data_IF_951473679614
#
_entry.id   IF_951473679614
#
_cell.length_a   1.000
_cell.length_b   1.000
_cell.length_c   1.000
_cell.angle_alpha   90.00
_cell.angle_beta   90.00
_cell.angle_gamma   90.00
#
_symmetry.space_group_name_H-M   'P 1'
#
loop_
_entity.id
_entity.type
_entity.pdbx_description
1 polymer ?
#
# COMPACT_ATOMS: atom_id res chain seq x y z
N UNK A 1 -30.85 60.18 12.22
CA UNK A 1 -31.12 59.84 10.86
C UNK A 1 -30.51 58.49 10.68
N UNK A 2 -31.30 57.65 10.66
CA UNK A 2 -31.31 56.29 10.75
C UNK A 2 -29.90 55.26 9.98
N UNK A 3 -30.05 54.24 11.27
CA UNK A 3 -28.55 53.21 10.50
C UNK A 3 -28.97 52.73 9.70
N UNK A 4 -27.18 52.03 8.94
CA UNK A 4 -27.73 51.06 7.86
C UNK A 4 -25.84 50.41 8.08
N UNK A 5 -25.14 49.43 9.35
CA UNK A 5 -24.33 48.70 9.36
C UNK A 5 -24.87 47.26 8.56
N UNK A 6 -24.37 47.38 7.55
CA UNK A 6 -24.86 46.11 6.86
C UNK A 6 -23.31 45.00 7.72
N UNK A 7 -23.83 43.48 8.34
CA UNK A 7 -22.77 42.98 8.63
C UNK A 7 -21.95 42.01 7.47
N UNK A 8 -20.92 42.05 6.80
CA UNK A 8 -20.23 41.59 5.97
C UNK A 8 -20.18 39.83 6.28
N UNK A 9 -20.71 39.26 6.58
CA UNK A 9 -21.12 37.95 7.15
C UNK A 9 -20.52 37.20 6.00
N UNK A 10 -19.52 37.27 5.84
CA UNK A 10 -19.03 35.73 4.79
C UNK A 10 -19.67 34.39 4.94
N UNK A 11 -20.70 34.54 3.99
CA UNK A 11 -21.65 33.50 4.11
C UNK A 11 -21.01 32.07 3.75
N UNK A 12 -20.61 31.11 5.12
CA UNK A 12 -19.45 30.02 5.17
C UNK A 12 -20.59 28.53 3.82
N UNK A 13 -21.40 29.05 3.22
CA UNK A 13 -21.87 28.37 1.86
C UNK A 13 -21.35 28.41 0.91
N UNK A 14 -20.52 29.50 0.50
CA UNK A 14 -19.63 29.56 -0.36
C UNK A 14 -18.50 29.21 -0.25
N UNK A 15 -17.54 28.96 1.07
CA UNK A 15 -16.20 28.19 1.44
C UNK A 15 -16.29 26.79 1.49
N UNK A 16 -17.75 26.16 1.93
CA UNK A 16 -17.84 24.87 1.59
C UNK A 16 -17.73 24.41 0.30
N UNK A 17 -18.89 24.81 -0.79
CA UNK A 17 -18.81 24.69 -1.95
C UNK A 17 -17.50 24.55 -2.82
N UNK A 18 -16.64 25.66 -2.40
CA UNK A 18 -15.56 25.80 -2.88
C UNK A 18 -14.17 24.64 -2.46
N UNK A 19 -14.52 24.26 -1.44
CA UNK A 19 -13.71 22.56 -0.77
C UNK A 19 -14.36 22.02 -1.40
N UNK A 20 -15.34 20.95 -1.31
CA UNK A 20 -16.18 20.36 -2.70
C UNK A 20 -15.37 20.60 -4.01
N UNK A 21 -15.40 21.24 -4.53
CA UNK A 21 -15.16 21.36 -6.04
C UNK A 21 -13.23 21.30 -6.11
N UNK A 22 -12.83 21.46 -4.75
CA UNK A 22 -11.02 21.02 -4.82
C UNK A 22 -10.70 20.09 -4.63
N UNK A 23 -11.55 18.95 -3.92
CA UNK A 23 -11.92 17.50 -3.59
C UNK A 23 -11.45 16.92 -4.90
N UNK A 24 -10.75 16.63 -5.95
CA UNK A 24 -10.42 15.97 -7.08
C UNK A 24 -9.89 14.76 -6.03
N UNK A 25 -10.97 13.75 -5.76
CA UNK A 25 -10.15 12.49 -5.63
C UNK A 25 -9.51 11.58 -6.62
N UNK A 26 -7.86 11.64 -6.69
CA UNK A 26 -7.63 11.17 -7.75
C UNK A 26 -8.11 9.38 -7.33
N UNK A 27 -8.68 9.04 -7.31
CA UNK A 27 -9.07 7.32 -7.48
C UNK A 27 -8.08 6.60 -7.85
N UNK A 28 -7.25 6.42 -7.76
CA UNK A 28 -6.05 5.43 -8.45
C UNK A 28 -7.21 4.00 -8.33
N UNK A 29 -7.33 3.31 -9.49
CA UNK A 29 -8.10 2.70 -9.79
C UNK A 29 -7.37 1.03 -8.96
N UNK A 30 -7.96 0.87 -8.32
CA UNK A 30 -7.56 -0.89 -7.36
C UNK A 30 -7.90 -1.72 -8.13
N UNK A 31 -7.56 -2.62 -8.65
CA UNK A 31 -7.50 -3.65 -9.53
C UNK A 31 -7.34 -4.68 -8.99
N UNK A 32 -7.92 -5.91 -8.73
CA UNK A 32 -7.98 -7.26 -8.12
C UNK A 32 -7.76 -7.75 -9.35
N UNK A 33 -6.36 -8.70 -8.92
CA UNK A 33 -5.35 -8.90 -9.81
C UNK A 33 -6.24 -10.87 -9.64
N UNK A 34 -6.75 -11.46 -10.43
CA UNK A 34 -6.97 -12.63 -10.46
C UNK A 34 -5.81 -13.66 -10.93
N UNK A 35 -5.74 -15.08 -10.45
CA UNK A 35 -4.74 -16.43 -10.49
C UNK A 35 -3.52 -15.96 -10.06
N UNK A 36 -3.58 -15.33 -9.02
CA UNK A 36 -2.14 -14.67 -7.93
C UNK A 36 -1.05 -15.63 -8.09
N UNK A 37 -1.36 -16.98 -7.90
CA UNK A 37 -0.25 -18.09 -7.50
C UNK A 37 -0.03 -18.33 -9.11
N UNK A 38 -0.39 -18.44 -9.95
CA UNK A 38 0.33 -18.72 -11.28
C UNK A 38 0.66 -17.66 -12.07
N UNK A 39 0.41 -16.68 -11.64
CA UNK A 39 1.30 -15.55 -12.04
C UNK A 39 2.47 -15.08 -11.67
N UNK A 40 3.86 -15.50 -12.69
CA UNK A 40 4.86 -14.93 -12.29
C UNK A 40 5.46 -13.40 -11.81
N UNK A 41 5.00 -12.34 -12.39
CA UNK A 41 5.31 -11.19 -11.75
C UNK A 41 5.03 -10.83 -10.57
N UNK A 42 3.64 -11.55 -10.24
CA UNK A 42 2.94 -11.04 -8.84
C UNK A 42 3.74 -11.68 -7.89
N UNK A 43 4.15 -13.55 -8.08
CA UNK A 43 5.31 -13.72 -7.24
C UNK A 43 6.46 -13.44 -7.21
N UNK A 44 7.06 -13.33 -8.32
CA UNK A 44 8.17 -12.23 -8.33
C UNK A 44 8.36 -11.18 -7.44
N UNK A 45 7.62 -10.26 -7.62
CA UNK A 45 7.36 -9.16 -6.84
C UNK A 45 7.34 -9.41 -5.24
N UNK A 46 6.41 -10.53 -4.84
CA UNK A 46 6.20 -10.79 -3.54
C UNK A 46 7.44 -11.50 -2.81
N UNK A 47 7.89 -12.80 -3.27
CA UNK A 47 9.39 -12.75 -3.07
C UNK A 47 10.53 -11.86 -2.90
N UNK A 48 11.01 -10.87 -3.91
CA UNK A 48 11.23 -9.96 -3.89
C UNK A 48 10.96 -8.64 -2.43
N UNK A 49 9.89 -8.74 -1.65
CA UNK A 49 9.41 -7.93 -1.10
C UNK A 49 9.60 -8.48 0.22
N UNK A 50 9.54 -10.16 0.28
CA UNK A 50 10.21 -10.75 1.55
C UNK A 50 11.60 -10.52 1.85
N UNK A 51 12.69 -10.95 0.39
CA UNK A 51 13.88 -10.64 0.49
C UNK A 51 14.63 -9.47 1.36
N UNK A 52 13.55 -8.05 0.49
CA UNK A 52 13.98 -7.14 0.88
C UNK A 52 13.59 -6.85 2.77
N UNK A 53 12.37 -7.21 3.45
CA UNK A 53 12.26 -7.50 4.43
C UNK A 53 13.23 -7.95 5.42
N UNK A 54 13.58 -8.92 5.09
CA UNK A 54 14.47 -10.09 5.66
C UNK A 54 16.03 -9.18 5.78
N UNK A 55 16.27 -8.15 4.81
CA UNK A 55 18.08 -7.96 4.67
C UNK A 55 17.80 -6.45 5.10
N UNK A 56 16.32 -6.04 5.58
CA UNK A 56 16.63 -4.52 6.05
C UNK A 56 16.17 -4.27 7.24
N UNK A 57 15.05 -5.26 7.70
CA UNK A 57 13.91 -5.22 8.81
C UNK A 57 14.60 -6.29 10.06
N UNK A 58 15.21 -6.97 9.49
CA UNK A 58 15.55 -7.95 10.43
C UNK A 58 16.86 -7.14 11.13
N UNK A 59 17.83 -7.09 11.01
CA UNK A 59 19.17 -6.74 11.15
C UNK A 59 18.71 -5.37 11.92
N UNK A 60 17.45 -4.69 11.97
CA UNK A 60 17.41 -3.60 12.57
C UNK A 60 17.35 -4.13 13.97
N UNK A 61 16.24 -5.17 14.22
CA UNK A 61 15.69 -5.68 15.53
C UNK A 61 15.81 -7.10 15.51
N UNK A 62 16.63 -8.06 15.44
CA UNK A 62 16.34 -9.20 15.53
C UNK A 62 15.88 -9.54 16.36
N UNK A 63 15.43 -9.41 17.67
CA UNK A 63 14.61 -9.85 18.47
C UNK A 63 13.08 -9.62 19.10
N UNK A 64 12.79 -8.75 17.72
CA UNK A 64 11.24 -8.90 16.99
C UNK A 64 11.07 -9.04 15.59
N UNK A 65 12.13 -9.17 15.09
CA UNK A 65 11.69 -9.45 13.64
C UNK A 65 12.47 -10.41 12.97
N UNK A 66 12.19 -11.92 12.78
CA UNK A 66 12.58 -12.73 12.17
C UNK A 66 12.08 -12.87 10.95
N UNK A 67 13.59 -14.04 10.74
CA UNK A 67 13.80 -14.01 8.70
C UNK A 67 12.33 -14.82 8.68
N UNK A 68 11.66 -14.59 7.64
CA UNK A 68 10.87 -15.16 6.50
C UNK A 68 11.45 -15.90 5.21
N UNK A 69 10.83 -17.05 5.42
CA UNK A 69 10.59 -17.65 4.04
C UNK A 69 9.50 -18.17 3.07
N UNK A 70 9.52 -17.28 2.14
CA UNK A 70 8.76 -17.03 0.68
C UNK A 70 8.01 -18.55 0.71
N UNK A 71 6.67 -18.47 0.65
CA UNK A 71 5.80 -19.68 0.05
C UNK A 71 5.20 -19.16 -1.35
N UNK A 72 4.26 -18.25 -1.20
CA UNK A 72 3.58 -17.71 -2.33
C UNK A 72 2.97 -16.44 -1.73
N UNK A 73 2.27 -15.67 -2.88
CA UNK A 73 1.96 -15.10 -2.85
C UNK A 73 0.03 -15.23 -3.05
N UNK A 74 -1.02 -14.61 -2.31
CA UNK A 74 -2.51 -15.78 -1.92
C UNK A 74 -3.36 -14.57 -2.58
N UNK A 75 -3.40 -13.24 -1.92
CA UNK A 75 -4.03 -11.99 -2.63
C UNK A 75 -3.42 -11.08 -3.17
N UNK A 76 -3.59 -10.30 -4.17
CA UNK A 76 -3.00 -9.15 -5.00
C UNK A 76 -4.12 -8.04 -5.23
N UNK A 77 -3.72 -6.93 -4.93
CA UNK A 77 -4.47 -6.15 -5.62
C UNK A 77 -3.26 -4.93 -6.38
N UNK A 78 -3.75 -3.99 -7.23
CA UNK A 78 -2.94 -2.99 -7.70
C UNK A 78 -3.55 -1.43 -8.00
N UNK A 79 -2.87 -1.00 -7.51
CA UNK A 79 -3.34 0.61 -7.40
C UNK A 79 -2.44 1.40 -8.72
N UNK A 80 -3.16 1.99 -9.87
CA UNK A 80 -2.27 2.70 -10.59
C UNK A 80 -2.74 4.07 -10.74
N UNK A 81 -1.58 4.75 -10.14
CA UNK A 81 -1.68 6.34 -10.33
C UNK A 81 -0.60 6.88 -10.89
N UNK A 82 -0.73 8.20 -11.71
CA UNK A 82 -0.10 8.28 -12.79
C UNK A 82 1.03 7.85 -13.40
N UNK A 83 0.76 6.19 -13.29
CA UNK A 83 1.48 5.48 -14.25
C UNK A 83 2.44 5.02 -13.12
N UNK A 84 2.59 5.12 -11.69
CA UNK A 84 2.78 4.44 -10.82
C UNK A 84 1.96 3.45 -10.58
N UNK A 85 2.54 2.00 -10.42
CA UNK A 85 2.08 0.95 -9.79
C UNK A 85 2.15 0.52 -8.18
N UNK A 86 1.34 0.67 -7.46
CA UNK A 86 1.36 0.00 -5.69
C UNK A 86 0.72 -1.33 -5.73
N UNK A 87 1.21 -2.05 -5.56
CA UNK A 87 0.74 -3.55 -5.22
C UNK A 87 0.54 -3.73 -3.73
N UNK A 88 -0.36 -4.32 -3.40
CA UNK A 88 -0.87 -4.75 -2.15
C UNK A 88 -0.90 -6.06 -2.12
N UNK A 89 -0.10 -6.90 -1.65
CA UNK A 89 0.29 -7.98 -1.30
C UNK A 89 -0.12 -8.74 0.09
N UNK A 90 -0.69 -10.11 0.18
CA UNK A 90 -0.72 -11.11 1.04
C UNK A 90 -0.09 -12.61 0.75
N UNK A 91 0.92 -12.65 1.44
CA UNK A 91 2.09 -13.67 1.16
C UNK A 91 2.19 -14.42 2.09
N UNK A 92 1.69 -16.01 1.75
CA UNK A 92 2.09 -16.99 2.62
C UNK A 92 3.36 -17.06 2.83
N UNK A 93 4.50 -17.18 4.18
CA UNK A 93 5.20 -17.39 4.08
C UNK A 93 5.15 -18.12 5.58
N UNK A 94 6.43 -18.35 5.95
CA UNK A 94 7.39 -19.13 7.45
C UNK A 94 8.52 -18.29 8.30
N UNK A 95 8.38 -18.88 9.38
CA UNK A 95 9.57 -18.30 10.12
C UNK A 95 10.61 -19.44 10.20
N UNK A 96 11.65 -19.87 10.39
CA UNK A 96 12.54 -20.40 10.05
C UNK A 96 12.38 -21.96 10.77
N UNK A 97 11.57 -21.81 12.07
CA UNK A 97 11.02 -22.94 12.70
C UNK A 97 9.97 -23.96 12.13
N UNK A 98 9.01 -23.08 10.90
CA UNK A 98 8.49 -24.00 9.95
C UNK A 98 6.88 -23.09 10.54
N UNK A 99 6.89 -22.42 11.49
CA UNK A 99 5.72 -21.47 12.20
C UNK A 99 5.33 -20.88 10.85
N UNK A 100 4.25 -20.84 10.17
CA UNK A 100 3.26 -20.58 9.38
C UNK A 100 2.75 -18.71 9.61
N UNK A 101 3.01 -17.90 8.97
CA UNK A 101 2.48 -16.50 9.03
C UNK A 101 1.91 -15.67 8.30
N UNK A 102 1.07 -15.33 7.52
CA UNK A 102 0.82 -14.28 6.92
C UNK A 102 1.66 -12.74 6.72
N UNK A 103 2.17 -12.45 5.67
CA UNK A 103 2.62 -11.34 5.44
C UNK A 103 2.19 -10.52 4.90
N UNK A 104 1.79 -9.39 5.14
CA UNK A 104 0.84 -8.29 4.22
C UNK A 104 1.87 -7.17 3.55
N UNK A 105 1.91 -6.88 2.89
CA UNK A 105 2.64 -5.70 2.44
C UNK A 105 2.13 -4.84 0.84
N UNK A 106 2.79 -3.62 1.27
CA UNK A 106 2.81 -2.67 0.13
C UNK A 106 4.08 -2.84 -0.69
N UNK A 107 4.02 -3.13 -1.30
CA UNK A 107 5.11 -2.50 -2.62
C UNK A 107 4.94 -2.15 -4.11
N UNK A 108 6.14 -0.73 -3.99
CA UNK A 108 5.65 0.16 -5.30
C UNK A 108 6.86 0.00 -6.76
N UNK A 109 5.79 0.26 -7.67
CA UNK A 109 7.38 0.08 -8.77
C UNK A 109 6.90 1.40 -9.73
N UNK A 110 8.30 2.06 -9.90
CA UNK A 110 8.00 3.34 -10.39
C UNK A 110 8.43 3.25 -11.65
N UNK A 111 7.62 3.97 -12.93
CA UNK A 111 8.10 4.10 -14.03
C UNK A 111 9.14 3.69 -14.19
N UNK A 112 9.69 2.65 -15.43
CA UNK A 112 10.82 2.56 -15.94
C UNK A 112 11.77 1.47 -14.66
N UNK A 113 11.73 1.53 -13.88
CA UNK A 113 12.43 -0.17 -12.81
C UNK A 113 11.50 -1.01 -13.22
N UNK A 114 12.52 -2.06 -12.84
CA UNK A 114 12.10 -3.41 -13.49
C UNK A 114 11.92 -4.31 -11.88
N UNK A 115 12.29 -3.84 -10.65
CA UNK A 115 11.72 -4.52 -9.86
C UNK A 115 10.84 -3.22 -8.34
N UNK A 116 9.88 -3.87 -7.80
CA UNK A 116 9.38 -3.14 -6.88
C UNK A 116 10.01 -2.86 -5.52
N UNK A 117 9.66 -1.88 -4.79
CA UNK A 117 10.61 -1.57 -3.18
C UNK A 117 9.41 -2.12 -2.31
N UNK A 118 9.69 -2.69 -1.18
CA UNK A 118 8.94 -2.81 -0.40
C UNK A 118 8.68 -1.42 0.61
N UNK A 119 7.46 -0.93 0.34
CA UNK A 119 7.07 0.40 1.00
C UNK A 119 6.75 0.10 2.63
N UNK A 120 5.40 -0.73 2.64
CA UNK A 120 5.16 -1.43 4.14
C UNK A 120 4.75 -2.33 4.15
N UNK A 121 4.83 -3.26 5.75
CA UNK A 121 4.35 -4.46 6.11
C UNK A 121 3.95 -5.00 7.23
N UNK A 122 3.17 -5.70 7.03
CA UNK A 122 2.73 -6.33 8.57
C UNK A 122 2.66 -7.67 8.48
N UNK A 123 2.61 -8.36 9.67
CA UNK A 123 3.14 -9.99 10.01
C UNK A 123 1.56 -9.64 10.55
N UNK A 124 0.92 -11.10 10.30
CA UNK A 124 -0.72 -11.69 11.00
C UNK A 124 -0.47 -13.54 11.40
N UNK A 125 -0.45 -14.01 12.66
CA UNK A 125 -0.46 -15.13 12.09
C UNK A 125 -2.01 -16.31 11.71
N UNK A 126 -1.59 -16.98 10.99
CA UNK A 126 -2.42 -17.85 10.52
C UNK A 126 -3.35 -18.50 11.09
#
# INVERSE_FOLDING_TARGET
MAKSTLPCTLSPLLLTILITLLSFHVNGQVTNIPNVQTNPEVQDIGKSSIDQYNTREVPKNPAKNLPLTFKQVVEASVETVSGFKKYTLKINTAFQDGTAVSFDCVSALNPGEKTAALVSWGLKTI
#
